data_IF_780682800847
#
_entry.id   IF_780682800847
#
_cell.length_a   1.000
_cell.length_b   1.000
_cell.length_c   1.000
_cell.angle_alpha   90.00
_cell.angle_beta   90.00
_cell.angle_gamma   90.00
#
_symmetry.space_group_name_H-M   'P 1'
#
loop_
_entity.id
_entity.type
_entity.pdbx_description
1 polymer ?
#
# COMPACT_ATOMS: atom_id res chain seq x y z
N UNK A 1 21.10 5.95 1.12
CA UNK A 1 19.80 6.11 1.89
C UNK A 1 18.90 5.69 1.08
N UNK A 2 18.22 5.65 -0.04
CA UNK A 2 17.30 5.49 -1.12
C UNK A 2 17.11 3.61 -0.80
N UNK A 3 18.15 3.25 -0.72
CA UNK A 3 18.56 1.78 -1.08
C UNK A 3 17.63 0.98 0.22
N UNK A 4 18.21 1.57 1.76
CA UNK A 4 17.90 1.23 2.65
C UNK A 4 16.18 1.57 2.82
N UNK A 5 15.76 2.50 2.55
CA UNK A 5 14.56 3.08 2.33
C UNK A 5 13.64 2.52 1.91
N UNK A 6 13.79 2.05 0.36
CA UNK A 6 13.27 0.74 -0.57
C UNK A 6 13.47 -0.73 0.29
N UNK A 7 14.14 -0.78 1.10
CA UNK A 7 13.94 -2.14 1.96
C UNK A 7 13.37 -2.05 2.89
N UNK A 8 12.77 -0.79 3.70
CA UNK A 8 12.24 -0.61 4.40
C UNK A 8 10.45 -0.87 4.37
N UNK A 9 10.36 -0.18 3.25
CA UNK A 9 9.49 0.20 2.59
C UNK A 9 8.86 -0.91 1.82
N UNK A 10 9.14 -1.56 1.08
CA UNK A 10 9.34 -2.93 0.57
C UNK A 10 8.81 -4.27 1.94
N UNK A 11 9.66 -4.21 2.91
CA UNK A 11 9.43 -4.96 3.98
C UNK A 11 7.92 -4.73 4.51
N UNK A 12 7.68 -3.51 4.88
CA UNK A 12 6.33 -3.31 5.55
C UNK A 12 5.21 -3.51 4.35
N UNK A 13 5.16 -3.25 3.05
CA UNK A 13 3.97 -3.73 2.25
C UNK A 13 4.17 -4.98 2.43
N UNK A 14 5.27 -5.92 2.20
CA UNK A 14 5.22 -7.22 2.31
C UNK A 14 4.50 -7.66 3.39
N UNK A 15 4.69 -7.16 4.39
CA UNK A 15 4.54 -8.20 5.78
C UNK A 15 2.88 -7.66 5.78
N UNK A 16 2.18 -6.56 4.99
CA UNK A 16 1.32 -6.32 5.84
C UNK A 16 0.36 -7.01 4.49
N UNK A 17 1.08 -7.17 3.67
CA UNK A 17 0.43 -8.32 2.51
C UNK A 17 0.14 -9.68 2.64
N UNK A 18 1.25 -10.62 3.44
CA UNK A 18 1.10 -11.90 4.49
C UNK A 18 0.06 -11.39 5.27
N UNK A 19 -0.10 -10.70 6.24
CA UNK A 19 -0.71 -9.95 7.27
C UNK A 19 -2.42 -10.53 6.60
N UNK A 20 -2.65 -10.16 5.44
CA UNK A 20 -3.97 -10.10 4.51
C UNK A 20 -4.26 -12.30 4.22
N UNK A 21 -3.41 -12.53 3.90
CA UNK A 21 -3.46 -13.91 3.88
C UNK A 21 -3.54 -14.69 5.44
N UNK A 22 -2.56 -14.41 5.95
CA UNK A 22 -3.14 -15.01 7.48
C UNK A 22 -4.41 -14.56 8.30
N UNK A 23 -4.44 -13.39 7.85
CA UNK A 23 -6.13 -12.99 8.75
C UNK A 23 -7.68 -14.38 7.90
N UNK A 24 -7.44 -13.64 6.54
CA UNK A 24 -8.29 -14.64 5.28
C UNK A 24 -8.60 -16.28 5.88
N UNK A 25 -6.64 -16.38 6.05
CA UNK A 25 -6.58 -17.82 6.26
C UNK A 25 -7.61 -18.41 7.45
N UNK A 26 -6.43 -17.69 8.80
CA UNK A 26 -7.61 -17.91 10.08
C UNK A 26 -9.52 -17.62 10.21
N UNK A 27 -9.67 -16.85 9.56
CA UNK A 27 -11.32 -16.92 8.90
C UNK A 27 -11.94 -17.51 8.09
N UNK A 28 -11.37 -18.69 7.36
CA UNK A 28 -11.83 -19.88 6.64
C UNK A 28 -11.39 -20.93 6.96
N UNK A 29 -11.17 -20.92 8.41
CA UNK A 29 -10.93 -21.67 9.62
C UNK A 29 -9.40 -23.05 8.76
N UNK A 30 -8.43 -22.12 8.07
CA UNK A 30 -7.49 -22.63 7.63
C UNK A 30 -6.42 -22.48 8.91
N UNK A 31 -5.70 -23.88 9.24
CA UNK A 31 -4.87 -24.06 10.07
C UNK A 31 -3.35 -23.86 9.63
N UNK A 32 -2.48 -22.86 10.06
CA UNK A 32 -1.83 -21.89 9.77
C UNK A 32 -0.03 -22.41 10.60
N UNK A 33 0.85 -22.99 10.03
CA UNK A 33 1.64 -23.67 10.57
C UNK A 33 3.07 -22.71 11.13
N UNK A 34 3.19 -21.80 9.62
CA UNK A 34 4.14 -20.52 10.04
C UNK A 34 3.93 -19.18 9.43
N UNK A 35 3.63 -18.28 10.17
CA UNK A 35 3.59 -16.87 9.55
C UNK A 35 5.29 -16.64 10.14
N UNK A 36 5.88 -15.89 8.66
CA UNK A 36 7.25 -15.45 8.66
C UNK A 36 7.86 -14.39 8.39
N UNK A 37 8.39 -13.48 9.06
CA UNK A 37 8.68 -12.09 8.63
C UNK A 37 10.45 -12.32 7.93
N UNK A 38 10.48 -12.27 7.07
CA UNK A 38 11.90 -12.33 5.89
C UNK A 38 11.85 -13.72 5.71
N UNK A 39 13.16 -13.80 5.22
CA UNK A 39 13.70 -15.14 4.47
C UNK A 39 14.79 -15.68 4.81
N UNK A 40 15.62 -16.90 4.51
CA UNK A 40 16.66 -17.50 5.11
C UNK A 40 16.47 -18.21 6.36
N UNK A 41 17.60 -17.89 7.06
CA UNK A 41 17.86 -18.96 8.47
C UNK A 41 16.92 -18.40 9.49
N UNK A 42 16.31 -19.33 10.59
CA UNK A 42 15.25 -18.56 11.28
C UNK A 42 16.34 -18.14 12.07
N UNK A 43 16.05 -16.74 12.75
CA UNK A 43 16.54 -16.17 14.06
C UNK A 43 15.83 -16.58 15.10
N UNK A 44 14.58 -16.25 15.45
CA UNK A 44 13.40 -16.58 15.92
C UNK A 44 12.20 -17.36 15.67
N UNK A 45 11.54 -18.06 16.21
CA UNK A 45 10.41 -19.06 15.99
C UNK A 45 9.81 -19.04 17.52
N UNK A 46 8.52 -18.51 17.67
CA UNK A 46 7.57 -18.61 18.64
C UNK A 46 6.48 -19.11 18.12
N UNK A 47 5.83 -19.44 19.33
CA UNK A 47 4.03 -20.02 19.13
C UNK A 47 4.00 -21.24 19.06
N UNK A 48 2.38 -21.89 19.62
CA UNK A 48 2.40 -23.72 19.57
C UNK A 48 2.15 -23.77 18.00
N UNK A 49 0.47 -23.28 18.08
CA UNK A 49 -0.06 -23.58 16.88
C UNK A 49 0.45 -23.49 15.47
N UNK A 50 0.55 -21.94 15.91
CA UNK A 50 1.31 -20.97 14.86
C UNK A 50 2.14 -20.61 15.20
N UNK A 51 3.51 -20.61 14.14
CA UNK A 51 5.08 -20.18 14.66
C UNK A 51 5.49 -19.24 13.94
N UNK A 52 5.37 -17.99 14.67
CA UNK A 52 5.53 -16.89 14.37
C UNK A 52 7.10 -16.50 13.80
N UNK A 53 7.90 -16.39 13.08
CA UNK A 53 9.18 -16.79 12.56
C UNK A 53 9.61 -15.36 12.29
N UNK A 54 10.98 -15.14 12.79
CA UNK A 54 11.21 -13.74 12.08
C UNK A 54 12.96 -14.69 11.38
N UNK A 55 13.43 -14.38 10.23
CA UNK A 55 14.36 -14.81 9.70
C UNK A 55 15.56 -13.05 8.91
N UNK A 56 16.81 -14.30 8.94
CA UNK A 56 17.71 -13.63 8.54
C UNK A 56 17.58 -12.01 7.57
N UNK A 57 16.93 -12.28 6.37
CA UNK A 57 17.09 -11.91 5.32
C UNK A 57 15.48 -11.12 5.53
N UNK A 58 15.03 -9.37 5.67
CA UNK A 58 14.19 -8.74 6.37
C UNK A 58 13.59 -8.48 5.00
N UNK A 59 13.94 -8.96 3.50
CA UNK A 59 12.71 -8.86 2.29
C UNK A 59 11.89 -9.87 2.17
N UNK A 60 10.82 -9.35 2.99
CA UNK A 60 9.57 -10.05 2.70
C UNK A 60 8.82 -10.82 3.47
N UNK A 61 8.20 -11.89 3.50
CA UNK A 61 7.88 -13.15 4.59
C UNK A 61 6.74 -14.13 3.38
N UNK A 62 6.36 -14.95 4.39
CA UNK A 62 4.77 -16.11 3.96
C UNK A 62 4.48 -16.41 5.01
N UNK A 63 3.02 -16.74 4.52
CA UNK A 63 2.46 -17.77 5.35
C UNK A 63 2.13 -19.13 4.91
N UNK A 64 2.98 -20.02 5.95
CA UNK A 64 2.70 -21.32 5.60
C UNK A 64 1.62 -21.90 6.11
N UNK A 65 0.38 -22.65 5.23
CA UNK A 65 -0.67 -22.87 5.26
C UNK A 65 -0.73 -24.51 5.13
N UNK A 66 -1.64 -25.03 6.44
CA UNK A 66 -1.69 -26.85 6.66
C UNK A 66 -2.26 -27.34 4.92
N UNK A 67 -1.42 -28.05 4.68
CA UNK A 67 -1.09 -28.89 3.30
C UNK A 67 -1.08 -28.16 1.98
N UNK A 68 -0.69 -26.52 2.15
CA UNK A 68 -0.07 -26.23 0.53
C UNK A 68 0.95 -26.50 -0.02
N UNK A 69 2.09 -26.85 1.13
CA UNK A 69 3.59 -27.65 0.18
C UNK A 69 3.77 -29.24 0.40
N UNK A 70 3.05 -29.53 1.57
CA UNK A 70 3.94 -30.66 1.73
C UNK A 70 2.95 -31.91 1.58
N UNK A 71 1.30 -31.94 1.74
CA UNK A 71 0.06 -32.12 1.46
C UNK A 71 -0.06 -32.96 2.73
N UNK A 72 0.71 -32.50 3.89
CA UNK A 72 0.03 -32.75 4.97
C UNK A 72 -1.34 -32.88 5.23
N UNK A 73 -2.14 -33.29 6.19
CA UNK A 73 -2.87 -33.38 6.34
C UNK A 73 -3.93 -33.19 5.82
N UNK A 74 -4.37 -33.84 4.28
CA UNK A 74 -5.29 -34.25 3.26
C UNK A 74 -6.43 -34.09 4.28
N UNK A 75 -6.37 -35.44 5.75
CA UNK A 75 -7.39 -35.19 5.87
C UNK A 75 -8.31 -34.80 6.83
N UNK A 76 -7.51 -33.20 6.84
CA UNK A 76 -8.21 -32.28 8.02
C UNK A 76 -8.62 -30.93 7.70
N UNK A 77 -10.18 -30.95 7.89
CA UNK A 77 -10.82 -30.18 7.47
C UNK A 77 -10.16 -28.60 7.07
N UNK A 78 -9.56 -28.42 8.39
CA UNK A 78 -8.64 -27.35 7.81
C UNK A 78 -7.07 -27.11 7.49
N UNK A 79 -7.14 -27.96 6.20
CA UNK A 79 -6.25 -28.23 5.85
C UNK A 79 -6.86 -27.44 4.44
N UNK A 80 -5.61 -26.50 3.90
CA UNK A 80 -6.05 -24.97 2.55
C UNK A 80 -6.80 -25.94 1.24
N UNK A 81 -6.17 -27.26 0.51
CA UNK A 81 -6.88 -28.44 -0.27
C UNK A 81 -8.14 -28.62 0.22
N UNK A 82 -8.65 -28.37 1.23
CA UNK A 82 -10.25 -29.03 1.66
C UNK A 82 -11.33 -27.47 2.01
N UNK A 83 -10.45 -26.89 1.89
CA UNK A 83 -11.45 -25.66 1.27
C UNK A 83 -12.21 -25.27 -0.04
N UNK A 84 -13.37 -24.98 0.09
CA UNK A 84 -14.04 -24.36 -1.30
C UNK A 84 -13.23 -23.69 -1.84
N UNK A 85 -13.32 -23.81 -3.65
CA UNK A 85 -12.84 -22.61 -4.36
C UNK A 85 -12.90 -21.11 -3.81
N UNK A 86 -13.86 -20.95 -3.19
CA UNK A 86 -14.33 -19.66 -3.10
C UNK A 86 -13.49 -19.24 -1.74
N UNK A 87 -13.28 -19.91 -0.93
CA UNK A 87 -12.53 -19.58 0.38
C UNK A 87 -11.12 -19.53 -0.35
N UNK A 88 -10.51 -20.35 -0.79
CA UNK A 88 -9.22 -20.56 -1.37
C UNK A 88 -8.69 -19.01 -1.91
N UNK A 89 -9.97 -18.85 -3.11
CA UNK A 89 -9.80 -17.68 -3.68
C UNK A 89 -9.59 -16.01 -2.96
N UNK A 90 -10.46 -16.19 -2.16
CA UNK A 90 -10.54 -15.28 -1.32
C UNK A 90 -9.14 -14.91 -0.54
N UNK A 91 -8.41 -15.71 0.46
CA UNK A 91 -7.51 -16.05 0.88
C UNK A 91 -6.09 -15.42 -0.09
N UNK A 92 -6.14 -16.59 -1.28
CA UNK A 92 -5.36 -15.47 -2.15
C UNK A 92 -5.46 -13.98 -2.49
N UNK A 93 -6.97 -13.58 -2.47
CA UNK A 93 -7.34 -12.10 -2.79
C UNK A 93 -6.66 -11.50 -1.71
N UNK A 94 -7.04 -11.45 -0.12
CA UNK A 94 -6.86 -10.95 0.74
C UNK A 94 -4.99 -10.20 0.72
N UNK A 95 -4.01 -10.57 0.36
CA UNK A 95 -2.75 -10.22 0.34
C UNK A 95 -3.17 -8.92 -0.30
N UNK A 96 -3.36 -8.84 -1.72
CA UNK A 96 -3.33 -7.46 -2.38
C UNK A 96 -4.59 -6.64 -1.35
N UNK A 97 -5.67 -7.32 -1.12
CA UNK A 97 -6.43 -6.28 -0.75
C UNK A 97 -6.21 -5.59 0.18
N UNK A 98 -5.23 -6.07 1.47
CA UNK A 98 -4.45 -5.52 2.42
C UNK A 98 -3.71 -4.37 2.15
N UNK A 99 -3.13 -4.67 1.08
CA UNK A 99 -2.24 -3.36 0.20
C UNK A 99 -2.91 -2.08 -0.26
N UNK A 100 -3.85 -2.78 -0.93
CA UNK A 100 -4.66 -1.35 -1.00
C UNK A 100 -5.57 -0.60 -0.20
N UNK A 101 -5.96 -1.38 0.79
CA UNK A 101 -6.20 -0.98 2.71
C UNK A 101 -5.20 -0.11 2.62
N UNK A 102 -3.44 -0.69 2.87
CA UNK A 102 -2.41 -0.36 3.79
C UNK A 102 -2.43 1.33 2.70
N UNK A 103 -2.65 0.93 1.57
CA UNK A 103 -2.61 2.58 0.39
C UNK A 103 -2.67 3.68 0.67
N UNK A 104 -4.58 3.27 0.90
CA UNK A 104 -5.43 4.00 1.31
C UNK A 104 -5.52 4.71 2.78
N UNK A 105 -4.74 3.70 3.34
CA UNK A 105 -4.52 4.48 5.19
C UNK A 105 -3.68 5.31 4.90
N UNK A 106 -2.50 5.25 4.37
CA UNK A 106 -1.08 6.16 3.86
C UNK A 106 -1.89 7.28 3.55
N UNK A 107 -2.36 7.22 2.39
CA UNK A 107 -2.71 8.65 1.59
C UNK A 107 -3.97 9.31 2.48
N UNK A 108 -4.99 8.69 3.16
CA UNK A 108 -5.59 9.28 4.40
C UNK A 108 -4.76 10.20 5.65
N UNK A 109 -3.65 9.36 6.08
CA UNK A 109 -2.92 9.97 7.30
C UNK A 109 -2.02 11.12 6.32
N UNK A 110 -1.32 10.39 5.57
CA UNK A 110 -0.29 11.77 4.43
C UNK A 110 -1.32 12.98 4.21
N UNK A 111 -2.41 12.69 3.81
CA UNK A 111 -3.42 13.99 3.47
C UNK A 111 -4.30 14.68 4.59
N UNK A 112 -4.34 13.86 5.86
CA UNK A 112 -5.21 14.04 6.67
C UNK A 112 -3.32 15.33 7.57
N UNK A 113 -2.41 14.71 7.64
CA UNK A 113 -1.29 15.25 8.56
C UNK A 113 -0.86 16.62 7.51
N UNK A 114 -0.79 16.25 6.82
CA UNK A 114 0.15 17.56 5.89
C UNK A 114 -1.17 18.35 4.58
N UNK A 115 -2.22 17.84 5.20
CA UNK A 115 -2.71 18.91 4.24
C UNK A 115 -3.00 18.81 2.80
N UNK A 116 -4.42 18.32 2.43
CA UNK A 116 -4.01 18.75 0.42
C UNK A 116 -3.46 20.47 0.38
N UNK A 117 -1.90 20.24 -0.08
CA UNK A 117 -1.12 21.19 -0.90
C UNK A 117 -1.86 21.62 -1.54
N UNK A 118 -2.66 22.49 -1.86
CA UNK A 118 -2.84 23.10 -3.00
C UNK A 118 -2.00 23.80 -3.99
N UNK A 119 -1.55 23.33 -4.99
CA UNK A 119 -0.36 23.70 -5.28
C UNK A 119 -1.07 23.78 -7.05
N UNK A 120 -1.95 24.47 -7.06
CA UNK A 120 -2.48 24.63 -8.36
C UNK A 120 -3.16 26.45 -8.42
N UNK A 121 -1.64 27.16 -7.65
CA UNK A 121 -1.55 28.55 -8.02
C UNK A 121 -1.51 29.06 -9.61
N UNK A 122 -2.55 29.59 -10.19
CA UNK A 122 -1.50 30.41 -11.87
C UNK A 122 -0.92 30.83 -11.75
N UNK A 123 0.46 31.23 -11.06
CA UNK A 123 2.08 31.54 -11.18
C UNK A 123 1.93 31.92 -12.41
N UNK A 124 2.15 33.04 -12.73
CA UNK A 124 2.94 33.46 -14.16
C UNK A 124 4.64 33.14 -14.05
N UNK A 125 4.86 32.24 -14.97
CA UNK A 125 6.22 31.85 -15.11
C UNK A 125 7.18 32.91 -15.64
N UNK A 126 7.74 32.76 -17.37
CA UNK A 126 8.27 33.56 -17.42
C UNK A 126 7.34 34.56 -17.98
N UNK A 127 7.68 35.51 -18.57
CA UNK A 127 7.09 36.46 -19.49
C UNK A 127 7.98 36.41 -20.47
N UNK A 128 7.45 36.71 -21.74
CA UNK A 128 8.02 36.76 -23.10
C UNK A 128 8.51 38.20 -23.17
N UNK A 129 9.67 38.78 -24.01
CA UNK A 129 9.84 40.58 -24.24
C UNK A 129 8.53 40.73 -25.52
N UNK A 130 8.46 41.86 -25.31
CA UNK A 130 7.47 42.24 -26.36
C UNK A 130 6.33 41.81 -26.90
N UNK A 131 5.87 40.75 -25.91
CA UNK A 131 4.92 39.95 -25.71
C UNK A 131 3.24 40.89 -25.25
N UNK A 132 2.04 40.52 -25.76
CA UNK A 132 0.90 40.60 -25.01
C UNK A 132 0.85 40.88 -23.73
N UNK A 133 1.35 39.75 -22.82
CA UNK A 133 1.57 39.45 -21.36
C UNK A 133 2.35 41.00 -21.13
N UNK A 134 3.51 40.86 -21.59
CA UNK A 134 4.62 42.14 -21.29
C UNK A 134 3.60 43.46 -20.93
N UNK A 135 2.86 43.83 -22.23
CA UNK A 135 2.52 44.81 -22.67
C UNK A 135 0.87 45.33 -21.72
N UNK A 136 0.59 44.23 -21.31
CA UNK A 136 -0.56 44.05 -20.09
C UNK A 136 0.41 44.42 -18.77
N UNK A 137 1.08 44.44 -18.38
CA UNK A 137 2.36 44.54 -17.58
C UNK A 137 1.99 43.58 -16.30
N UNK A 138 1.91 41.95 -17.15
CA UNK A 138 1.73 40.75 -16.33
C UNK A 138 3.67 40.41 -15.78
N UNK A 139 3.83 40.20 -14.57
CA UNK A 139 5.08 39.95 -14.05
C UNK A 139 4.93 38.42 -13.55
N UNK A 140 6.89 38.07 -13.79
CA UNK A 140 6.84 36.86 -13.11
C UNK A 140 6.65 36.50 -11.94
N UNK A 141 5.81 35.38 -11.37
CA UNK A 141 5.42 35.14 -10.32
C UNK A 141 4.24 35.92 -9.79
N UNK A 142 3.38 36.70 -10.54
CA UNK A 142 1.77 37.12 -10.61
C UNK A 142 1.13 36.27 -10.58
N UNK A 143 0.16 35.91 -8.87
CA UNK A 143 -1.33 34.91 -9.26
C UNK A 143 -2.18 35.02 -9.92
N UNK A 144 -2.84 34.25 -11.50
CA UNK A 144 -4.04 34.75 -12.05
C UNK A 144 -5.25 34.13 -11.06
N UNK A 145 -5.66 35.58 -10.33
CA UNK A 145 -6.75 34.95 -9.46
C UNK A 145 -8.28 34.78 -9.95
N UNK A 146 -8.08 35.53 -11.66
CA UNK A 146 -9.62 35.32 -12.27
C UNK A 146 -9.19 35.63 -13.97
N UNK A 147 -10.21 35.03 -15.00
CA UNK A 147 -10.29 35.59 -15.86
C UNK A 147 -11.47 35.58 -16.83
N UNK A 148 -11.82 36.68 -17.18
CA UNK A 148 -12.82 36.94 -17.65
C UNK A 148 -14.40 37.03 -16.70
N UNK A 149 -13.85 37.58 -15.23
CA UNK A 149 -14.61 37.66 -14.25
C UNK A 149 -15.02 36.17 -13.75
N UNK A 150 -14.55 35.19 -14.21
CA UNK A 150 -14.93 33.91 -13.63
C UNK A 150 -13.38 33.58 -12.87
N UNK A 151 -13.82 33.37 -11.46
CA UNK A 151 -12.66 32.77 -10.54
C UNK A 151 -11.95 31.63 -11.03
N UNK A 152 -10.84 31.39 -10.84
CA UNK A 152 -9.94 30.50 -11.23
C UNK A 152 -9.81 29.38 -10.26
N UNK A 153 -10.90 29.08 -9.98
CA UNK A 153 -11.72 28.11 -9.18
C UNK A 153 -10.12 27.04 -9.64
N UNK A 154 -9.19 26.46 -8.58
CA UNK A 154 -8.18 25.65 -8.83
C UNK A 154 -8.99 24.37 -9.04
N UNK A 155 -8.83 23.19 -10.36
CA UNK A 155 -9.15 22.22 -10.39
C UNK A 155 -9.54 21.25 -9.80
N UNK A 156 -9.09 21.34 -8.54
CA UNK A 156 -9.29 20.64 -7.45
C UNK A 156 -10.73 20.82 -6.92
N UNK A 157 -11.51 21.72 -7.08
CA UNK A 157 -12.85 22.12 -6.95
C UNK A 157 -13.77 21.81 -7.83
N UNK A 158 -13.57 20.92 -8.82
CA UNK A 158 -14.89 20.24 -9.90
C UNK A 158 -15.41 18.86 -9.14
N UNK A 159 -14.57 18.73 -7.92
CA UNK A 159 -14.94 16.88 -7.76
C UNK A 159 -15.10 16.58 -6.18
N UNK A 160 -15.63 17.87 -5.75
CA UNK A 160 -17.00 17.86 -4.18
C UNK A 160 -18.21 18.76 -4.99
#
# INVERSE_FOLDING_TARGET
MAILIAVIVFSVIIIVHELGHFLAAKAAGIAIEEFSIGFGPKLLSLGRDTKFSIRLVPMGGFVRMLGEEDGAGENNPASYPNKTPLQRMAVIAAGPVMNFLLATLIFILLYGAVGVVGENVAIIGDVVPGSPAEQAGLLPGDEIVSIDSQVEKSSSSQLL
#
